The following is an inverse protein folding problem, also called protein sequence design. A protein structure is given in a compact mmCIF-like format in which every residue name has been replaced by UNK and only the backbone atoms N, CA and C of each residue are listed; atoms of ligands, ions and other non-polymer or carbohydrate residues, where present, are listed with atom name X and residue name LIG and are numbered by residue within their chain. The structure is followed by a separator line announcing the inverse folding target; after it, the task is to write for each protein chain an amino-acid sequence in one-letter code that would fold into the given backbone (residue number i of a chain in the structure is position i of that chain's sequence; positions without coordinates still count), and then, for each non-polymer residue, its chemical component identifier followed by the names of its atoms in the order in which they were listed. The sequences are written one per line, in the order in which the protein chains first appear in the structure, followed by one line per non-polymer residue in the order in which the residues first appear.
data_IF_648467399793
#
_entry.id   IF_648467399793
#
_cell.length_a   1.000
_cell.length_b   1.000
_cell.length_c   1.000
_cell.angle_alpha   90.00
_cell.angle_beta   90.00
_cell.angle_gamma   90.00
#
_symmetry.space_group_name_H-M   'P 1'
#
loop_
_entity.id
_entity.type
_entity.pdbx_description
1 polymer ?
#
# COMPACT_ATOMS: atom_id res chain seq x y z
N UNK A 1 -32.01 36.33 6.80
CA UNK A 1 -32.67 35.97 5.73
C UNK A 1 -31.94 35.27 4.66
N UNK A 2 -31.24 36.09 4.50
CA UNK A 2 -30.01 35.69 3.24
C UNK A 2 -28.78 34.28 3.54
N UNK A 3 -28.23 34.40 4.97
CA UNK A 3 -27.43 33.10 5.40
C UNK A 3 -28.13 31.91 5.54
N UNK A 4 -29.88 31.59 5.81
CA UNK A 4 -29.91 30.69 5.43
C UNK A 4 -30.48 29.90 4.37
N UNK A 5 -30.25 30.77 3.45
CA UNK A 5 -30.95 30.63 2.16
C UNK A 5 -29.13 29.89 1.44
N UNK A 6 -28.47 30.72 1.72
CA UNK A 6 -27.25 30.45 1.28
C UNK A 6 -26.59 29.15 1.45
N UNK A 7 -26.66 28.92 2.86
CA UNK A 7 -26.65 27.48 3.87
C UNK A 7 -27.44 26.20 3.25
N UNK A 8 -28.52 26.56 2.40
CA UNK A 8 -29.78 25.17 2.10
C UNK A 8 -28.83 25.16 1.19
N UNK A 9 -28.65 26.37 0.09
CA UNK A 9 -28.05 25.96 -1.62
C UNK A 9 -26.55 25.44 -1.32
N UNK A 10 -25.71 25.48 -0.47
CA UNK A 10 -24.83 24.72 -0.54
C UNK A 10 -24.86 23.61 0.10
N UNK A 11 -25.59 22.68 1.02
CA UNK A 11 -25.52 21.54 1.07
C UNK A 11 -26.44 21.33 0.17
N UNK A 12 -27.71 21.91 -0.87
CA UNK A 12 -28.04 21.01 -1.77
C UNK A 12 -27.37 20.57 -2.68
N UNK A 13 -26.33 21.45 -2.69
CA UNK A 13 -25.65 21.34 -4.18
C UNK A 13 -24.22 20.55 -3.42
N UNK A 14 -23.84 20.29 -2.44
CA UNK A 14 -23.18 19.07 -2.08
C UNK A 14 -23.82 17.92 -1.97
N UNK A 15 -24.96 17.90 -1.58
CA UNK A 15 -25.83 16.07 -1.78
C UNK A 15 -25.82 15.98 -3.56
N UNK A 16 -26.21 16.84 -4.24
CA UNK A 16 -25.95 16.72 -5.80
C UNK A 16 -24.33 16.18 -6.69
N UNK A 17 -23.67 16.74 -5.76
CA UNK A 17 -22.20 16.53 -6.11
C UNK A 17 -21.81 14.77 -5.65
N UNK A 18 -21.99 14.24 -4.25
CA UNK A 18 -21.66 13.25 -3.76
C UNK A 18 -23.03 12.03 -4.50
N UNK A 19 -23.84 12.29 -4.73
CA UNK A 19 -24.51 11.54 -5.32
C UNK A 19 -24.40 11.59 -6.85
N UNK A 20 -23.58 12.78 -7.62
CA UNK A 20 -22.63 11.79 -8.76
C UNK A 20 -21.33 11.44 -8.85
N UNK A 21 -20.77 11.44 -7.67
CA UNK A 21 -19.80 10.96 -7.27
C UNK A 21 -19.86 9.33 -6.97
N UNK A 22 -21.13 9.22 -6.22
CA UNK A 22 -21.32 7.92 -6.03
C UNK A 22 -21.69 6.69 -7.23
N UNK A 23 -22.62 7.59 -8.10
CA UNK A 23 -23.18 6.79 -9.09
C UNK A 23 -21.69 6.56 -10.25
N UNK A 24 -20.62 7.40 -10.39
CA UNK A 24 -19.36 7.41 -10.61
C UNK A 24 -18.56 6.40 -10.39
N UNK A 25 -18.16 5.84 -8.71
CA UNK A 25 -17.11 5.07 -8.52
C UNK A 25 -17.44 3.69 -8.70
N UNK A 26 -18.40 3.29 -9.49
CA UNK A 26 -18.72 1.96 -9.84
C UNK A 26 -18.72 0.71 -7.98
N UNK A 27 -18.84 1.39 -6.89
CA UNK A 27 -19.14 0.92 -5.42
C UNK A 27 -20.83 1.27 -5.63
N UNK A 28 -21.67 1.85 -6.17
CA UNK A 28 -23.08 1.60 -6.02
C UNK A 28 -23.72 0.44 -6.55
N UNK A 29 -24.25 -0.38 -5.79
CA UNK A 29 -25.43 -1.50 -6.77
C UNK A 29 -26.65 -1.31 -6.01
N UNK A 30 -26.93 -1.06 -6.98
CA UNK A 30 -28.53 -0.56 -6.75
C UNK A 30 -29.77 -1.64 -6.39
N UNK A 31 -29.37 -3.10 -7.10
CA UNK A 31 -29.88 -4.02 -7.21
C UNK A 31 -29.53 -4.97 -5.37
N UNK A 32 -28.15 -4.58 -5.48
CA UNK A 32 -27.45 -5.16 -4.31
C UNK A 32 -28.28 -4.46 -3.19
N UNK A 33 -28.58 -3.41 -3.09
CA UNK A 33 -28.93 -2.21 -1.96
C UNK A 33 -30.34 -2.25 -1.86
N UNK A 34 -31.09 -2.93 -2.91
CA UNK A 34 -32.47 -2.82 -2.67
C UNK A 34 -32.83 -4.50 -2.15
N UNK A 35 -32.17 -5.53 -2.57
CA UNK A 35 -32.37 -6.82 -1.61
C UNK A 35 -31.90 -6.58 -0.18
N UNK A 36 -30.73 -5.85 0.30
CA UNK A 36 -30.19 -6.36 1.59
C UNK A 36 -31.25 -5.07 2.63
N UNK A 37 -31.67 -3.78 1.82
CA UNK A 37 -32.31 -2.73 2.56
C UNK A 37 -34.12 -2.74 2.43
N UNK A 38 -34.23 -3.78 1.69
CA UNK A 38 -35.83 -4.51 1.28
C UNK A 38 -36.68 -2.67 1.18
N UNK A 39 -35.75 -2.00 0.53
CA UNK A 39 -36.33 -0.74 0.08
C UNK A 39 -37.64 -0.69 -1.36
N UNK A 40 -38.63 -0.14 -1.02
CA UNK A 40 -39.95 0.28 -2.00
C UNK A 40 -40.14 1.48 -2.07
N UNK A 41 -40.20 1.77 -3.46
CA UNK A 41 -40.65 2.53 -4.08
C UNK A 41 -42.27 3.67 -2.97
N UNK A 42 -41.46 5.15 -2.93
CA UNK A 42 -42.00 5.91 -2.04
C UNK A 42 -41.95 7.49 -2.71
N UNK A 43 -42.98 7.94 -3.92
CA UNK A 43 -42.52 8.76 -4.58
C UNK A 43 -41.46 8.77 -5.34
N UNK A 44 -40.93 9.95 -5.83
CA UNK A 44 -39.61 10.07 -6.31
C UNK A 44 -38.19 10.02 -6.08
N UNK A 45 -38.00 9.04 -4.76
CA UNK A 45 -36.64 8.88 -4.29
C UNK A 45 -36.60 7.59 -4.75
N UNK A 46 -35.51 7.83 -5.36
CA UNK A 46 -34.49 7.00 -5.59
C UNK A 46 -33.72 5.79 -4.33
N UNK A 47 -33.63 4.52 -4.59
CA UNK A 47 -33.05 3.94 -3.69
C UNK A 47 -31.03 4.16 -3.07
N UNK A 48 -30.91 5.26 -4.25
CA UNK A 48 -29.52 6.18 -3.96
C UNK A 48 -30.02 7.30 -2.83
N UNK A 49 -31.08 7.71 -2.71
CA UNK A 49 -31.50 8.92 -1.69
C UNK A 49 -31.74 8.48 -0.81
N UNK A 50 -32.33 7.41 -0.70
CA UNK A 50 -32.62 6.52 0.72
C UNK A 50 -31.34 5.91 1.52
N UNK A 51 -30.61 5.74 0.80
CA UNK A 51 -29.08 5.64 0.95
C UNK A 51 -28.59 6.38 1.73
N UNK A 52 -28.31 7.80 0.76
CA UNK A 52 -27.55 8.86 1.29
C UNK A 52 -28.31 9.66 2.76
N UNK A 53 -29.37 9.17 2.61
CA UNK A 53 -30.56 10.15 3.88
C UNK A 53 -29.92 9.24 4.68
N UNK A 54 -31.02 8.19 5.03
CA UNK A 54 -31.07 7.15 6.16
C UNK A 54 -30.09 5.59 6.42
N UNK A 55 -30.26 5.18 4.85
CA UNK A 55 -29.73 3.94 4.35
C UNK A 55 -28.31 3.58 5.53
N UNK A 56 -27.85 4.40 5.36
CA UNK A 56 -26.03 4.10 5.87
C UNK A 56 -26.38 3.87 7.61
N UNK A 57 -27.13 5.23 7.81
CA UNK A 57 -27.34 4.99 9.59
C UNK A 57 -28.05 3.80 9.46
N UNK A 58 -28.91 2.86 9.14
CA UNK A 58 -29.27 1.80 9.78
C UNK A 58 -28.26 0.77 9.05
N UNK A 59 -27.24 0.53 8.68
CA UNK A 59 -26.27 -0.09 8.64
C UNK A 59 -26.02 -0.64 6.82
N UNK A 60 -27.38 -0.55 6.77
CA UNK A 60 -27.10 -0.80 4.63
C UNK A 60 -26.11 -0.24 4.34
N UNK A 61 -25.33 -1.51 3.56
CA UNK A 61 -23.86 -1.26 2.34
C UNK A 61 -24.73 -0.89 0.84
N UNK A 62 -24.18 -0.10 0.18
CA UNK A 62 -24.37 0.29 -0.94
C UNK A 62 -23.56 -0.72 -2.26
N UNK A 63 -23.50 -1.54 -1.57
CA UNK A 63 -22.98 -2.95 -2.24
C UNK A 63 -22.01 -3.50 -1.75
N UNK A 64 -21.86 -5.17 -2.21
CA UNK A 64 -20.98 -6.04 -1.77
C UNK A 64 -19.39 -5.20 -1.39
N UNK A 65 -19.10 -4.28 -2.28
CA UNK A 65 -17.87 -3.87 -2.33
C UNK A 65 -17.67 -2.71 -1.42
N UNK A 66 -18.63 -2.04 -0.45
CA UNK A 66 -18.65 -1.40 0.35
C UNK A 66 -18.95 -1.62 1.67
N UNK A 67 -18.35 -1.95 2.58
CA UNK A 67 -19.14 -1.81 4.35
C UNK A 67 -18.96 -0.74 5.14
N UNK A 68 -19.89 -0.05 4.89
CA UNK A 68 -20.02 1.40 5.54
C UNK A 68 -20.15 1.36 7.19
N UNK A 69 -19.98 -0.15 8.00
CA UNK A 69 -20.09 -0.10 9.75
C UNK A 69 -18.77 -0.40 9.67
N UNK A 70 -17.86 -1.29 9.16
CA UNK A 70 -16.34 -1.36 9.17
C UNK A 70 -15.48 0.02 9.09
N UNK A 71 -16.19 0.93 7.93
CA UNK A 71 -15.43 2.10 7.82
C UNK A 71 -16.30 3.38 8.62
N UNK A 72 -17.52 3.12 9.19
CA UNK A 72 -17.56 4.20 10.71
C UNK A 72 -17.44 3.61 11.94
N UNK A 73 -16.81 2.39 12.23
CA UNK A 73 -16.03 2.23 13.43
C UNK A 73 -14.71 2.60 13.89
N UNK A 74 -13.83 3.18 12.47
CA UNK A 74 -12.98 3.97 12.86
C UNK A 74 -13.00 5.50 12.79
N UNK A 75 -14.51 5.70 12.53
CA UNK A 75 -14.73 6.91 12.40
C UNK A 75 -16.30 7.60 12.88
N UNK A 76 -16.08 7.14 14.18
CA UNK A 76 -17.64 7.08 14.29
C UNK A 76 -18.23 8.79 14.60
N UNK A 77 -17.06 9.89 14.33
CA UNK A 77 -17.65 10.88 14.39
C UNK A 77 -18.43 11.45 12.68
N UNK A 78 -18.28 10.77 11.78
CA UNK A 78 -18.86 11.61 10.49
C UNK A 78 -19.84 12.33 10.08
N UNK A 79 -20.28 13.37 9.87
CA UNK A 79 -21.11 14.39 9.38
C UNK A 79 -21.71 13.59 8.12
N UNK A 80 -21.51 12.66 7.34
CA UNK A 80 -21.93 12.41 6.39
C UNK A 80 -21.71 10.84 5.89
N UNK A 81 -22.70 10.10 4.77
CA UNK A 81 -22.60 9.00 4.60
C UNK A 81 -21.19 8.88 4.20
N UNK A 82 -20.69 7.14 4.81
CA UNK A 82 -19.37 7.06 5.06
C UNK A 82 -19.09 6.40 3.49
N UNK A 83 -19.72 6.21 2.21
CA UNK A 83 -19.40 6.04 0.78
C UNK A 83 -18.91 7.83 0.29
N UNK A 84 -20.29 8.59 0.99
CA UNK A 84 -19.34 10.11 0.19
C UNK A 84 -18.25 10.45 1.27
N UNK A 85 -18.33 9.90 2.16
CA UNK A 85 -17.03 10.48 2.63
C UNK A 85 -15.77 9.82 2.16
N UNK A 86 -15.73 8.82 2.14
CA UNK A 86 -14.79 7.91 1.17
C UNK A 86 -14.50 8.32 -0.25
N UNK A 87 -15.25 8.83 -0.80
CA UNK A 87 -14.95 9.46 -1.88
C UNK A 87 -14.36 10.96 -2.18
N UNK A 88 -14.79 11.38 -1.15
CA UNK A 88 -14.90 12.86 -0.96
C UNK A 88 -12.95 13.42 -0.72
N UNK A 89 -12.97 12.68 0.30
CA UNK A 89 -11.82 12.56 1.43
C UNK A 89 -10.38 11.26 1.18
N UNK A 90 -10.85 10.20 0.24
CA UNK A 90 -10.28 9.16 -0.17
C UNK A 90 -8.84 8.58 0.10
N UNK A 91 -8.28 8.87 1.35
CA UNK A 91 -7.60 8.15 1.84
C UNK A 91 -7.46 6.71 2.89
N UNK A 92 -8.92 6.47 3.68
CA UNK A 92 -9.12 6.08 4.04
C UNK A 92 -9.66 4.43 2.91
N UNK A 93 -8.60 3.33 2.81
CA UNK A 93 -8.63 2.10 2.40
C UNK A 93 -9.74 1.58 1.80
N UNK A 94 -9.95 1.36 1.10
CA UNK A 94 -11.32 0.54 0.65
C UNK A 94 -11.14 -1.61 0.99
N UNK A 95 -9.98 -1.20 1.86
CA UNK A 95 -9.24 -2.59 2.68
C UNK A 95 -10.15 -3.17 3.74
N UNK A 96 -10.87 -2.73 3.99
CA UNK A 96 -12.21 -3.17 5.34
C UNK A 96 -13.37 -3.95 4.49
N UNK A 97 -13.37 -3.73 3.12
CA UNK A 97 -14.36 -3.63 2.31
C UNK A 97 -14.12 -4.52 1.57
N UNK A 98 -13.03 -5.54 1.37
CA UNK A 98 -12.41 -6.33 0.55
C UNK A 98 -11.73 -7.54 1.28
N UNK A 99 -12.01 -8.40 2.88
CA UNK A 99 -12.18 -9.81 2.94
C UNK A 99 -11.96 -10.45 1.57
N UNK A 100 -10.88 -10.98 0.86
CA UNK A 100 -11.08 -12.14 -0.14
C UNK A 100 -12.44 -12.86 0.88
N UNK A 101 -13.01 -13.30 -0.19
CA UNK A 101 -14.00 -14.65 -0.25
C UNK A 101 -13.10 -15.94 0.71
N UNK A 102 -13.86 -16.09 1.47
CA UNK A 102 -13.60 -17.35 2.02
C UNK A 102 -13.14 -18.52 0.68
N UNK A 103 -13.95 -18.43 -0.23
CA UNK A 103 -14.10 -19.26 -1.42
C UNK A 103 -12.43 -18.52 -2.37
N UNK A 104 -11.88 -17.63 -2.77
CA UNK A 104 -11.02 -17.23 -3.25
C UNK A 104 -10.13 -17.68 -2.47
N UNK A 105 -9.89 -17.53 -0.77
CA UNK A 105 -8.64 -18.32 0.13
C UNK A 105 -8.37 -19.45 -0.23
N UNK A 106 -9.53 -20.08 -0.49
CA UNK A 106 -9.60 -21.89 -0.84
C UNK A 106 -9.60 -22.07 -2.14
N UNK A 107 -9.52 -21.20 -2.94
CA UNK A 107 -9.42 -21.99 -4.38
C UNK A 107 -7.55 -21.49 -4.77
N UNK A 108 -7.34 -20.15 -4.15
CA UNK A 108 -5.84 -19.54 -4.24
C UNK A 108 -5.12 -20.77 -3.66
N UNK A 109 -5.47 -21.72 -2.20
CA UNK A 109 -4.48 -22.41 -1.48
C UNK A 109 -4.59 -23.80 -2.43
N UNK A 110 -5.87 -24.41 -2.93
CA UNK A 110 -5.56 -25.38 -4.20
C UNK A 110 -4.94 -24.87 -5.09
N UNK A 111 -4.95 -23.86 -5.73
CA UNK A 111 -4.39 -23.39 -6.76
C UNK A 111 -2.43 -23.93 -6.30
N UNK A 112 -1.97 -22.66 -5.04
CA UNK A 112 -0.81 -23.35 -4.56
C UNK A 112 -0.13 -24.71 -4.53
N UNK A 113 -0.99 -25.52 -3.44
CA UNK A 113 -1.06 -26.82 -3.41
C UNK A 113 -0.36 -27.82 -5.02
N UNK A 114 -0.91 -27.26 -5.87
CA UNK A 114 -0.34 -27.78 -7.26
C UNK A 114 0.56 -27.42 -8.17
N UNK A 115 0.85 -26.32 -7.62
CA UNK A 115 2.25 -25.48 -8.21
C UNK A 115 3.33 -25.55 -7.47
N UNK A 116 4.39 -25.46 -8.32
CA UNK A 116 5.87 -25.05 -7.67
C UNK A 116 5.96 -23.42 -8.25
N UNK A 117 5.68 -22.35 -7.67
CA UNK A 117 6.09 -20.71 -7.91
C UNK A 117 7.30 -20.33 -7.92
N UNK A 118 7.46 -19.68 -8.80
CA UNK A 118 8.74 -19.29 -9.21
C UNK A 118 9.08 -17.57 -8.52
N UNK A 119 7.69 -17.67 -8.22
CA UNK A 119 7.43 -15.92 -8.14
C UNK A 119 6.59 -15.76 -6.32
N UNK A 120 7.50 -14.66 -5.97
CA UNK A 120 6.96 -14.12 -4.44
C UNK A 120 6.32 -13.17 -4.50
N UNK A 121 5.33 -12.54 -3.89
CA UNK A 121 4.62 -11.40 -3.59
C UNK A 121 5.22 -11.33 -1.67
N UNK A 122 6.12 -10.63 -0.93
CA UNK A 122 6.17 -10.23 0.00
C UNK A 122 6.44 -9.23 0.97
N UNK A 123 5.80 -9.26 1.94
CA UNK A 123 6.45 -7.94 2.66
C UNK A 123 6.84 -8.13 4.24
N UNK A 124 6.91 -6.83 5.38
CA UNK A 124 7.67 -6.97 6.64
C UNK A 124 6.59 -6.36 7.43
N UNK A 125 6.40 -7.05 8.55
CA UNK A 125 5.63 -5.66 9.78
C UNK A 125 6.29 -6.38 10.82
N UNK A 126 6.73 -5.44 11.18
CA UNK A 126 7.70 -5.21 12.88
C UNK A 126 7.18 -4.44 14.11
N UNK A 127 6.84 -5.00 15.42
CA UNK A 127 6.43 -3.64 16.54
C UNK A 127 5.15 -3.66 15.83
N UNK A 128 4.18 -4.75 15.17
CA UNK A 128 2.69 -4.41 15.00
C UNK A 128 2.52 -3.10 14.27
N UNK A 129 3.57 -2.96 13.57
CA UNK A 129 3.62 -1.24 12.75
C UNK A 129 2.30 -1.32 11.47
N UNK A 130 2.11 -1.98 11.15
CA UNK A 130 0.77 -2.18 10.57
C UNK A 130 0.30 -3.79 10.70
N UNK A 131 -1.21 -3.37 10.26
CA UNK A 131 -1.77 -4.62 10.51
C UNK A 131 -2.24 -5.63 9.11
N UNK A 132 -1.48 -6.93 9.32
CA UNK A 132 -1.83 -7.38 7.96
C UNK A 132 -3.61 -7.75 7.52
N UNK A 133 -4.22 -7.31 8.51
CA UNK A 133 -5.48 -7.95 7.50
C UNK A 133 -6.27 -6.63 6.95
N UNK A 134 -5.33 -5.59 7.00
CA UNK A 134 -5.59 -4.42 5.91
C UNK A 134 -4.52 -4.33 4.41
N UNK A 135 -3.98 -5.37 4.63
CA UNK A 135 -3.53 -5.60 3.12
C UNK A 135 -3.58 -6.99 2.59
N UNK A 136 -4.01 -8.07 3.18
CA UNK A 136 -5.15 -8.99 3.26
C UNK A 136 -6.16 -9.39 2.67
N UNK A 137 -6.47 -7.81 2.51
CA UNK A 137 -8.07 -7.63 1.35
C UNK A 137 -7.77 -7.39 0.20
N UNK A 138 -7.14 -8.51 -0.30
CA UNK A 138 -7.05 -8.18 -1.89
C UNK A 138 -8.18 -7.83 -2.92
N UNK A 139 -7.78 -7.06 -3.64
CA UNK A 139 -9.13 -6.67 -4.93
C UNK A 139 -8.51 -7.28 -5.81
N UNK A 140 -7.57 -7.76 -5.69
CA UNK A 140 -6.41 -8.37 -7.26
C UNK A 140 -5.74 -9.50 -6.07
N UNK A 141 -5.96 -10.85 -6.63
CA UNK A 141 -5.04 -11.81 -5.82
C UNK A 141 -3.96 -12.38 -7.21
N UNK A 142 -2.39 -12.21 -7.61
CA UNK A 142 -2.12 -13.30 -8.62
C UNK A 142 -2.11 -14.45 -8.00
N UNK A 143 -2.88 -15.39 -9.10
CA UNK A 143 -2.61 -16.96 -8.65
C UNK A 143 -1.07 -17.58 -9.44
N UNK A 144 -0.49 -17.24 -10.10
CA UNK A 144 1.09 -17.29 -9.95
C UNK A 144 2.14 -16.72 -9.12
N UNK A 145 1.95 -15.83 -8.13
CA UNK A 145 2.46 -15.96 -6.84
C UNK A 145 2.11 -16.67 -5.87
N UNK A 146 3.33 -16.50 -5.13
CA UNK A 146 2.94 -16.63 -3.62
C UNK A 146 2.80 -15.60 -2.64
N UNK A 147 2.59 -15.52 -1.54
CA UNK A 147 2.47 -14.48 -0.47
C UNK A 147 3.03 -15.09 1.10
N UNK A 148 4.16 -14.01 1.01
CA UNK A 148 4.57 -14.39 2.27
C UNK A 148 4.63 -13.05 3.12
N UNK A 149 4.29 -13.06 4.47
CA UNK A 149 4.79 -11.99 5.52
C UNK A 149 5.64 -12.44 6.86
N UNK A 150 6.51 -11.97 6.77
CA UNK A 150 7.67 -11.47 7.77
C UNK A 150 7.49 -11.08 9.21
N UNK A 151 7.30 -11.34 10.08
CA UNK A 151 6.84 -10.57 11.36
C UNK A 151 7.36 -11.17 12.29
N UNK A 152 7.32 -10.71 13.36
CA UNK A 152 7.79 -10.62 14.92
C UNK A 152 6.71 -10.63 15.77
N UNK A 153 5.02 -10.72 15.32
CA UNK A 153 4.10 -11.29 16.13
C UNK A 153 3.85 -12.31 16.28
N UNK A 154 3.92 -13.08 17.45
CA UNK A 154 3.79 -14.22 17.93
C UNK A 154 2.54 -15.14 17.69
N UNK A 155 1.36 -14.14 17.95
CA UNK A 155 -0.14 -14.92 17.95
C UNK A 155 0.03 -15.10 15.85
N UNK A 156 0.92 -14.34 14.85
CA UNK A 156 0.42 -14.44 13.60
C UNK A 156 1.28 -15.57 13.23
N UNK A 157 2.72 -15.91 13.59
CA UNK A 157 3.16 -17.04 13.83
C UNK A 157 2.89 -18.22 13.92
N UNK A 158 2.09 -18.38 15.09
CA UNK A 158 1.58 -19.24 15.56
C UNK A 158 0.28 -20.58 14.64
N UNK A 159 -0.14 -19.02 13.72
CA UNK A 159 -0.91 -19.32 12.71
C UNK A 159 -0.56 -19.68 11.72
N UNK A 160 0.37 -19.50 11.01
CA UNK A 160 1.76 -19.99 10.09
C UNK A 160 0.90 -19.21 8.81
N UNK A 161 -0.50 -19.24 8.65
CA UNK A 161 -1.19 -19.03 7.57
C UNK A 161 -2.08 -17.79 8.01
N UNK A 162 -2.75 -16.87 7.12
CA UNK A 162 -3.49 -15.49 7.63
C UNK A 162 -4.06 -15.38 6.13
N UNK A 163 -5.13 -15.88 5.84
CA UNK A 163 -5.64 -15.66 4.14
C UNK A 163 -4.80 -16.20 3.38
N UNK A 164 -4.35 -15.41 2.34
CA UNK A 164 -3.48 -16.04 1.24
C UNK A 164 -1.92 -15.71 1.93
N UNK A 165 -1.28 -15.15 3.03
CA UNK A 165 -0.46 -15.12 3.05
C UNK A 165 0.31 -16.28 4.01
N UNK A 166 1.18 -16.67 3.71
CA UNK A 166 2.40 -17.58 4.79
C UNK A 166 2.96 -16.69 5.59
N UNK A 167 2.48 -17.00 6.60
CA UNK A 167 3.58 -16.44 8.16
C UNK A 167 4.90 -16.78 8.12
N UNK A 168 6.10 -16.33 8.11
CA UNK A 168 7.27 -16.40 8.50
C UNK A 168 7.99 -15.88 9.54
N UNK A 169 8.45 -16.22 10.70
CA UNK A 169 9.29 -15.49 11.27
C UNK A 169 10.04 -15.10 10.79
N UNK A 170 11.13 -13.47 11.83
CA UNK A 170 11.76 -12.94 11.02
C UNK A 170 13.19 -13.39 10.65
N UNK A 171 13.68 -13.63 9.76
CA UNK A 171 15.28 -13.91 9.53
C UNK A 171 16.25 -13.01 10.38
N UNK A 172 16.52 -11.74 10.37
CA UNK A 172 17.00 -10.76 10.74
C UNK A 172 16.71 -10.60 12.10
N UNK A 173 17.46 -10.26 13.10
CA UNK A 173 16.64 -9.97 14.42
C UNK A 173 18.26 -9.60 15.31
N UNK A 174 19.03 -9.20 14.82
CA UNK A 174 20.58 -8.73 15.18
C UNK A 174 20.85 -7.00 15.16
N UNK A 175 19.82 -6.17 14.51
CA UNK A 175 19.98 -4.86 14.40
C UNK A 175 18.78 -4.19 15.29
N UNK A 176 18.34 -3.21 15.15
CA UNK A 176 17.01 -2.21 15.80
C UNK A 176 16.45 -2.95 14.94
N UNK A 177 14.83 -2.66 15.45
CA UNK A 177 13.29 -3.31 14.94
C UNK A 177 13.51 -2.58 13.11
N UNK A 178 13.71 -1.36 13.11
CA UNK A 178 13.70 -0.31 11.60
C UNK A 178 14.54 -1.35 10.36
N UNK A 179 15.54 -1.44 11.29
CA UNK A 179 17.11 -1.86 10.48
C UNK A 179 16.47 -3.38 9.42
N UNK A 180 16.14 -4.37 10.85
CA UNK A 180 15.80 -5.51 10.54
C UNK A 180 14.62 -5.81 9.26
N UNK A 181 13.76 -5.05 9.74
CA UNK A 181 12.23 -4.98 8.62
C UNK A 181 13.26 -4.02 7.80
N UNK A 182 14.49 -3.07 6.87
CA UNK A 182 14.49 -2.56 5.77
C UNK A 182 15.21 -3.80 5.65
N UNK A 183 16.08 -4.73 6.31
CA UNK A 183 17.39 -5.72 5.73
C UNK A 183 16.00 -6.77 5.05
N UNK A 184 14.86 -7.00 5.55
CA UNK A 184 14.02 -8.27 5.04
C UNK A 184 13.15 -7.54 3.88
N UNK A 185 13.06 -6.12 3.80
CA UNK A 185 12.76 -5.93 2.59
C UNK A 185 14.04 -6.05 1.42
N UNK A 186 14.78 -5.61 1.35
CA UNK A 186 15.75 -5.31 0.53
C UNK A 186 16.36 -6.70 0.23
N UNK A 187 17.11 -7.89 1.30
CA UNK A 187 17.89 -8.96 0.89
C UNK A 187 16.87 -10.05 0.55
N UNK A 188 16.36 -10.26 -0.53
CA UNK A 188 15.28 -11.21 -0.67
C UNK A 188 15.42 -11.81 -0.47
N UNK A 189 16.88 -12.24 -1.94
CA UNK A 189 18.17 -13.33 -2.24
C UNK A 189 18.79 -14.19 -0.85
N UNK A 190 18.94 -13.50 0.06
CA UNK A 190 18.98 -14.47 1.54
C UNK A 190 17.99 -15.52 2.07
N UNK A 191 16.79 -15.45 1.86
CA UNK A 191 15.60 -15.90 2.28
C UNK A 191 14.37 -16.61 1.11
N UNK A 192 14.74 -16.26 -0.28
CA UNK A 192 13.90 -16.32 -1.15
C UNK A 192 14.52 -17.49 -2.23
N UNK A 193 15.71 -18.35 -1.83
CA UNK A 193 16.40 -19.19 -2.82
C UNK A 193 15.88 -19.80 -3.95
N UNK A 194 14.54 -20.20 -3.83
CA UNK A 194 13.50 -21.16 -4.27
C UNK A 194 12.86 -20.53 -5.30
N UNK A 195 12.82 -19.02 -5.38
CA UNK A 195 12.00 -18.28 -6.45
C UNK A 195 13.00 -17.37 -7.22
N UNK A 196 11.93 -17.20 -8.51
CA UNK A 196 13.26 -16.38 -9.48
C UNK A 196 12.72 -15.09 -9.45
N UNK A 197 11.60 -14.38 -8.64
CA UNK A 197 11.19 -13.26 -9.05
C UNK A 197 10.63 -13.09 -7.61
N UNK A 198 11.14 -11.74 -7.10
CA UNK A 198 10.13 -11.35 -5.84
C UNK A 198 9.65 -9.81 -6.13
N UNK A 199 8.33 -9.66 -5.52
CA UNK A 199 7.83 -8.33 -5.16
C UNK A 199 7.54 -7.86 -4.13
N UNK A 200 8.11 -7.29 -3.22
CA UNK A 200 7.81 -6.25 -2.05
C UNK A 200 6.94 -5.33 -2.32
N UNK A 201 5.79 -5.55 -1.22
CA UNK A 201 4.85 -4.11 -0.57
C UNK A 201 4.93 -3.72 0.87
N UNK A 202 5.38 -2.18 0.77
CA UNK A 202 4.96 -2.03 2.23
C UNK A 202 3.54 -2.28 2.61
N UNK A 203 3.62 -2.80 4.02
CA UNK A 203 2.67 -3.73 4.32
C UNK A 203 1.68 -3.13 4.65
N UNK A 204 1.37 -1.52 4.10
CA UNK A 204 0.48 -0.42 4.44
C UNK A 204 -0.16 -0.12 2.10
N UNK A 205 0.67 -0.84 1.50
CA UNK A 205 0.35 -1.07 0.31
C UNK A 205 -0.52 -2.14 -0.64
N UNK A 206 -2.11 -1.88 -0.81
CA UNK A 206 -2.88 -2.44 -1.75
C UNK A 206 -2.95 -2.75 -2.81
N UNK A 207 -2.86 -3.59 -3.33
CA UNK A 207 -3.26 -3.78 -5.02
C UNK A 207 -4.19 -4.00 -5.56
N UNK A 208 -4.89 -3.14 -6.27
CA UNK A 208 -6.48 -2.83 -6.62
C UNK A 208 -6.53 -3.79 -8.01
N UNK A 209 -5.66 -3.93 -9.02
CA UNK A 209 -5.70 -4.29 -10.40
C UNK A 209 -4.65 -5.00 -11.19
N UNK A 210 -4.34 -6.11 -12.11
CA UNK A 210 -3.36 -7.03 -12.61
C UNK A 210 -3.24 -6.53 -12.91
N UNK A 211 -2.61 -4.78 -13.42
CA UNK A 211 -1.79 -3.89 -14.07
C UNK A 211 -0.62 -4.05 -13.24
N UNK A 212 -0.12 -4.25 -11.86
CA UNK A 212 1.57 -4.17 -11.82
C UNK A 212 2.28 -5.37 -11.61
N UNK A 213 1.19 -6.53 -11.97
CA UNK A 213 1.90 -7.80 -13.07
C UNK A 213 1.60 -7.99 -14.25
N UNK A 214 1.06 -7.28 -14.98
CA UNK A 214 1.01 -7.04 -16.35
C UNK A 214 2.06 -6.38 -16.93
N UNK A 215 2.50 -5.31 -16.22
CA UNK A 215 3.13 -4.59 -16.34
C UNK A 215 5.33 -4.86 -16.10
N UNK A 216 5.16 -6.08 -15.04
CA UNK A 216 6.30 -7.03 -14.79
C UNK A 216 6.34 -7.24 -15.79
N UNK A 217 5.52 -8.58 -16.12
CA UNK A 217 5.66 -9.32 -17.51
C UNK A 217 5.37 -8.88 -18.40
N UNK A 218 5.38 -7.49 -19.09
CA UNK A 218 5.48 -6.75 -20.88
C UNK A 218 7.20 -5.88 -20.06
N UNK A 219 7.42 -5.31 -19.42
CA UNK A 219 8.42 -4.77 -18.94
C UNK A 219 9.76 -6.08 -19.31
N UNK A 220 10.20 -7.19 -18.44
CA UNK A 220 11.10 -7.78 -18.74
C UNK A 220 12.26 -7.40 -17.96
N UNK A 221 11.87 -7.02 -17.15
CA UNK A 221 13.30 -6.21 -16.41
C UNK A 221 13.39 -6.76 -15.67
N UNK A 222 14.72 -6.86 -15.01
CA UNK A 222 15.46 -7.43 -13.42
C UNK A 222 15.07 -6.52 -11.61
N UNK A 223 14.77 -4.99 -12.44
CA UNK A 223 14.28 -4.56 -11.34
C UNK A 223 13.03 -3.34 -12.17
N UNK A 224 12.21 -3.16 -10.97
CA UNK A 224 11.22 -2.15 -10.94
C UNK A 224 10.92 -1.54 -9.70
N UNK A 225 11.11 -0.29 -9.28
CA UNK A 225 10.95 0.89 -7.95
C UNK A 225 9.95 2.17 -8.77
N UNK A 226 8.95 2.14 -7.97
CA UNK A 226 8.12 4.28 -8.26
C UNK A 226 9.38 4.82 -8.11
N UNK A 227 8.80 6.11 -8.59
CA UNK A 227 9.56 7.23 -8.77
C UNK A 227 8.87 7.78 -7.64
N UNK A 228 10.28 9.03 -6.96
CA UNK A 228 9.30 9.32 -5.52
C UNK A 228 7.95 10.38 -6.48
N UNK A 229 7.15 10.59 -5.92
CA UNK A 229 5.33 11.12 -6.13
C UNK A 229 5.96 12.83 -6.28
N UNK A 230 6.76 13.44 -5.15
CA UNK A 230 6.81 14.70 -5.29
C UNK A 230 8.57 15.31 -5.45
N UNK A 231 9.05 14.67 -5.23
CA UNK A 231 10.80 14.78 -4.99
C UNK A 231 11.45 14.04 -5.72
N UNK A 232 12.75 14.75 -7.10
CA UNK A 232 13.11 14.49 -7.95
C UNK A 232 15.43 13.86 -7.52
N UNK A 233 15.20 14.58 -6.21
CA UNK A 233 16.37 14.57 -5.25
C UNK A 233 16.76 14.38 -4.06
N UNK A 234 17.56 13.16 -3.65
CA UNK A 234 17.79 12.51 -2.21
C UNK A 234 18.24 13.34 -1.74
N UNK A 235 19.15 15.05 -1.68
CA UNK A 235 19.36 16.27 -1.20
C UNK A 235 18.21 16.70 -0.76
N UNK A 236 17.40 17.08 -0.99
CA UNK A 236 16.26 17.71 -1.09
C UNK A 236 15.30 16.63 -0.29
N UNK A 237 15.13 15.27 0.16
CA UNK A 237 14.57 14.31 0.73
C UNK A 237 15.26 14.29 1.73
N UNK A 238 16.29 14.69 2.28
CA UNK A 238 17.36 14.45 3.33
C UNK A 238 17.46 15.86 4.13
N UNK A 239 17.16 17.09 3.15
CA UNK A 239 15.95 18.14 4.10
C UNK A 239 15.33 18.22 4.78
N UNK A 240 14.17 17.46 3.65
CA UNK A 240 12.88 17.14 4.51
C UNK A 240 12.52 15.89 5.34
N UNK A 241 13.28 15.29 5.82
CA UNK A 241 13.01 14.22 6.74
C UNK A 241 13.74 14.77 7.74
N UNK A 242 15.02 15.65 8.01
CA UNK A 242 16.12 16.04 8.75
C UNK A 242 14.83 17.25 9.54
N UNK A 243 14.13 18.16 8.91
CA UNK A 243 12.97 18.82 9.38
C UNK A 243 12.63 18.20 10.32
N UNK A 244 12.11 17.28 9.91
CA UNK A 244 11.05 16.45 10.83
C UNK A 244 11.39 15.27 11.70
N UNK A 245 12.57 15.92 12.31
CA UNK A 245 13.44 14.77 13.03
C UNK A 245 13.07 12.75 12.66
N UNK A 246 12.87 12.84 11.33
CA UNK A 246 12.74 11.44 10.88
C UNK A 246 14.36 10.72 10.96
N UNK A 247 15.15 11.09 10.83
CA UNK A 247 16.58 10.30 11.13
C UNK A 247 17.19 11.06 11.70
N UNK A 248 18.56 9.89 12.45
CA UNK A 248 19.71 10.71 13.40
C UNK A 248 20.19 11.64 12.50
N UNK A 249 20.21 13.10 13.03
CA UNK A 249 21.21 14.19 12.26
C UNK A 249 22.72 14.00 12.24
N UNK A 250 23.31 13.15 12.93
CA UNK A 250 24.49 13.05 12.69
C UNK A 250 25.17 11.80 11.82
N UNK A 251 24.38 10.97 11.81
CA UNK A 251 24.31 9.76 10.50
C UNK A 251 23.90 10.27 9.30
N UNK A 252 23.10 11.40 9.14
CA UNK A 252 22.44 11.36 7.81
C UNK A 252 23.19 13.24 7.66
N UNK A 253 24.03 13.72 8.12
CA UNK A 253 25.17 14.35 7.86
C UNK A 253 26.24 13.84 7.33
N UNK A 254 26.45 12.87 7.95
CA UNK A 254 28.06 11.74 7.37
C UNK A 254 27.64 11.15 5.93
N UNK A 255 26.11 10.77 5.96
CA UNK A 255 25.81 9.88 4.65
C UNK A 255 25.75 10.81 3.76
N UNK A 256 25.26 12.06 3.73
CA UNK A 256 25.23 13.17 2.75
C UNK A 256 26.89 14.06 1.94
N UNK A 257 27.72 13.89 3.35
CA UNK A 257 28.76 14.51 3.05
C UNK A 257 29.45 13.26 2.44
N UNK A 258 29.43 12.07 2.68
CA UNK A 258 29.86 10.87 1.80
C UNK A 258 29.54 10.92 0.22
N UNK A 259 28.19 10.80 0.15
CA UNK A 259 27.71 11.17 -1.38
C UNK A 259 27.84 12.55 -2.34
N UNK A 260 28.20 13.55 -1.19
CA UNK A 260 28.66 14.73 -2.00
C UNK A 260 30.11 14.32 -2.37
N UNK A 261 31.43 13.87 -1.66
CA UNK A 261 32.60 13.94 -1.68
C UNK A 261 32.92 12.39 -2.71
N UNK A 262 31.59 11.48 -2.89
CA UNK A 262 32.19 10.83 -4.23
C UNK A 262 31.36 11.38 -5.23
N UNK A 263 30.27 12.33 -5.25
CA UNK A 263 30.60 12.59 -6.68
C UNK A 263 29.02 12.49 -6.96
N UNK A 264 28.03 11.81 -5.89
CA UNK A 264 26.66 11.80 -6.54
C UNK A 264 25.99 13.11 -6.78
N UNK A 265 25.58 12.78 -8.09
CA UNK A 265 24.91 14.45 -8.74
C UNK A 265 23.40 14.68 -7.78
N UNK A 266 23.20 16.11 -7.71
CA UNK A 266 22.18 16.55 -7.43
C UNK A 266 21.07 16.37 -8.36
N UNK A 267 19.91 15.84 -8.22
CA UNK A 267 18.97 15.44 -8.83
C UNK A 267 18.96 14.91 -10.16
N UNK A 268 19.51 13.53 -9.48
CA UNK A 268 19.75 12.33 -10.22
C UNK A 268 18.50 11.27 -10.63
N UNK A 269 17.29 12.20 -9.66
CA UNK A 269 15.99 11.65 -8.99
C UNK A 269 16.20 10.44 -8.08
N UNK A 270 14.93 9.84 -7.54
CA UNK A 270 14.77 9.57 -6.54
C UNK A 270 13.12 8.59 -6.32
N UNK A 271 13.71 7.76 -6.03
CA UNK A 271 12.58 6.48 -5.50
C UNK A 271 11.89 6.39 -4.68
N UNK A 272 10.52 6.14 -4.34
CA UNK A 272 9.84 5.95 -3.78
C UNK A 272 9.71 4.07 -3.20
N UNK A 273 10.30 3.74 -2.39
CA UNK A 273 10.53 2.26 -2.30
C UNK A 273 9.64 1.61 -1.55
N UNK A 274 8.38 1.73 -1.51
CA UNK A 274 7.12 0.87 -1.05
C UNK A 274 6.84 -0.17 -2.17
N UNK A 275 7.21 -0.26 -3.29
CA UNK A 275 7.06 -1.57 -4.34
C UNK A 275 8.57 -1.85 -4.64
N UNK A 276 8.84 -3.26 -4.91
CA UNK A 276 10.30 -3.26 -5.49
C UNK A 276 9.90 -4.47 -5.93
N UNK A 277 10.02 -4.97 -7.23
CA UNK A 277 10.35 -5.99 -7.86
C UNK A 277 11.53 -6.17 -8.20
N UNK A 278 12.39 -7.72 -8.39
CA UNK A 278 13.35 -7.67 -8.55
C UNK A 278 13.54 -9.33 -9.12
N UNK A 279 14.19 -9.66 -10.10
CA UNK A 279 15.13 -11.14 -9.75
C UNK A 279 16.19 -11.08 -9.20
N UNK A 280 15.57 -11.45 -7.93
CA UNK A 280 16.42 -11.40 -6.86
C UNK A 280 17.83 -11.90 -6.62
N UNK A 281 17.82 -12.83 -7.64
CA UNK A 281 18.90 -14.07 -7.72
C UNK A 281 20.07 -13.58 -8.88
N UNK A 282 19.44 -12.98 -9.36
CA UNK A 282 20.20 -12.19 -10.75
C UNK A 282 21.42 -11.90 -9.97
N UNK A 283 22.82 -11.49 -10.60
CA UNK A 283 23.57 -11.33 -9.42
C UNK A 283 24.23 -9.73 -9.33
N UNK A 284 23.70 -9.36 -10.61
CA UNK A 284 23.83 -7.77 -10.25
C UNK A 284 22.85 -7.54 -9.60
N UNK A 285 21.43 -8.12 -9.68
CA UNK A 285 20.29 -7.26 -8.22
C UNK A 285 21.11 -7.46 -7.17
N UNK A 286 21.49 -9.01 -6.95
CA UNK A 286 22.20 -9.60 -5.39
C UNK A 286 23.18 -8.29 -5.01
N UNK A 287 24.33 -8.05 -5.85
CA UNK A 287 25.05 -6.93 -5.08
C UNK A 287 24.41 -5.42 -5.11
N UNK A 288 23.65 -5.05 -5.76
CA UNK A 288 22.92 -3.76 -5.66
C UNK A 288 22.23 -3.63 -4.52
N UNK A 289 21.61 -4.81 -3.98
CA UNK A 289 20.80 -5.22 -2.88
C UNK A 289 21.94 -5.24 -1.64
N UNK A 290 22.55 -5.76 -1.84
CA UNK A 290 23.38 -5.96 -0.44
C UNK A 290 24.66 -4.71 -0.41
N UNK A 291 24.74 -3.96 -1.26
CA UNK A 291 25.42 -2.33 -1.39
C UNK A 291 24.11 -1.79 -0.38
N UNK A 292 22.93 -1.53 -0.99
CA UNK A 292 22.02 -1.01 -0.84
C UNK A 292 21.66 -1.17 0.80
N UNK A 293 21.72 -2.71 1.08
CA UNK A 293 21.38 -2.71 2.96
C UNK A 293 23.10 -2.45 3.53
N UNK A 294 24.04 -2.54 2.96
CA UNK A 294 25.32 -1.85 3.90
C UNK A 294 25.15 -0.24 3.90
N UNK A 295 24.54 0.78 2.93
CA UNK A 295 24.09 1.96 3.32
C UNK A 295 22.97 1.86 4.80
N UNK A 296 22.19 1.13 4.70
CA UNK A 296 21.36 0.94 5.60
C UNK A 296 21.92 0.42 7.15
N UNK A 297 22.76 -0.01 7.36
CA UNK A 297 23.31 -1.18 7.84
C UNK A 297 24.42 0.47 8.84
N UNK A 298 25.16 0.85 8.01
CA UNK A 298 26.34 1.85 8.10
C UNK A 298 25.96 3.65 8.84
N UNK A 299 24.50 3.74 8.04
CA UNK A 299 24.13 5.55 7.87
C UNK A 299 22.46 5.29 8.64
N UNK A 300 21.79 6.12 7.64
CA UNK A 300 20.67 6.59 8.09
C UNK A 300 19.52 5.08 7.68
N UNK A 301 18.24 4.82 8.85
CA UNK A 301 17.75 3.62 8.80
C UNK A 301 16.61 3.82 7.35
N UNK A 302 16.58 5.56 6.66
CA UNK A 302 16.03 5.91 5.73
C UNK A 302 16.18 5.24 4.33
N UNK A 303 15.36 4.22 4.18
CA UNK A 303 15.77 3.40 2.69
C UNK A 303 15.95 4.57 1.40
N UNK A 304 14.51 5.46 1.30
CA UNK A 304 15.04 6.51 0.46
C UNK A 304 16.23 7.47 -0.17
N UNK A 305 16.70 7.53 1.31
CA UNK A 305 18.31 8.33 1.01
C UNK A 305 19.64 7.54 1.03
N UNK A 306 19.60 6.16 0.31
CA UNK A 306 20.82 5.30 -0.10
C UNK A 306 19.78 5.19 -1.07
N UNK A 307 18.98 4.23 -1.78
CA UNK A 307 18.52 3.53 -3.33
C UNK A 307 19.10 4.62 -4.74
N UNK A 308 18.52 5.93 -4.72
CA UNK A 308 19.69 6.40 -5.57
C UNK A 308 20.72 6.76 -5.77
N UNK A 309 20.89 6.45 -4.58
CA UNK A 309 23.00 6.58 -4.53
C UNK A 309 23.69 5.13 -4.92
N UNK A 310 23.38 4.27 -4.58
CA UNK A 310 23.89 3.09 -4.51
C UNK A 310 23.26 2.55 -6.13
N UNK A 311 21.87 3.04 -6.78
CA UNK A 311 21.76 2.51 -8.50
C UNK A 311 22.68 3.65 -9.61
N UNK A 312 23.12 4.99 -8.62
CA UNK A 312 24.06 5.67 -9.31
C UNK A 312 25.43 5.58 -9.51
N UNK A 313 25.72 4.42 -8.42
CA UNK A 313 27.20 3.85 -8.09
C UNK A 313 27.28 2.56 -9.31
N UNK A 314 26.05 1.73 -9.36
CA UNK A 314 25.76 0.47 -10.24
C UNK A 314 25.37 1.20 -11.98
N UNK A 315 25.29 2.51 -11.83
CA UNK A 315 25.46 3.27 -12.97
C UNK A 315 23.71 2.47 -14.02
N UNK A 316 23.00 2.65 -13.28
CA UNK A 316 21.33 2.47 -13.47
C UNK A 316 20.93 3.79 -13.34
N UNK A 317 20.47 4.25 -14.31
CA UNK A 317 19.08 5.34 -14.55
C UNK A 317 18.06 5.19 -13.75
N UNK A 318 17.45 5.66 -13.04
CA UNK A 318 16.45 5.71 -11.69
C UNK A 318 15.03 5.42 -12.73
N UNK A 319 14.84 6.41 -14.43
CA UNK A 319 13.94 6.41 -15.37
C UNK A 319 13.83 4.98 -16.15
N UNK A 320 14.69 4.21 -16.02
CA UNK A 320 15.13 2.82 -16.93
C UNK A 320 14.08 1.93 -15.69
N UNK A 321 14.22 1.88 -14.59
CA UNK A 321 13.60 1.19 -13.66
C UNK A 321 12.35 1.53 -13.01
N UNK A 322 11.55 2.48 -13.52
CA UNK A 322 11.02 3.36 -12.63
C UNK A 322 9.16 2.49 -13.13
N UNK A 323 8.31 2.63 -12.14
CA UNK A 323 6.78 2.48 -12.43
C UNK A 323 5.96 3.06 -11.24
N UNK A 324 4.66 3.57 -11.71
CA UNK A 324 3.94 3.51 -11.41
C UNK A 324 3.75 3.81 -9.34
N UNK A 325 3.86 5.06 -9.04
CA UNK A 325 3.51 5.30 -7.44
C UNK A 325 2.36 4.82 -7.22
N UNK A 326 2.41 4.08 -6.36
CA UNK A 326 1.15 3.78 -5.11
C UNK A 326 0.17 4.86 -5.00
N UNK A 327 1.03 5.95 -4.10
CA UNK A 327 0.76 7.28 -3.68
C UNK A 327 -0.38 8.36 -4.16
N UNK A 328 0.00 7.83 -5.74
CA UNK A 328 -0.72 8.63 -6.67
C UNK A 328 -1.26 7.78 -7.80
N UNK A 329 -1.26 6.56 -7.95
CA UNK A 329 -2.24 5.94 -8.68
C UNK A 329 -3.28 4.92 -7.81
N UNK A 330 -4.11 5.97 -7.89
CA UNK A 330 -5.15 5.75 -6.99
C UNK A 330 -6.47 4.29 -7.91
N UNK A 331 -6.04 4.08 -9.05
CA UNK A 331 -6.61 3.43 -9.87
C UNK A 331 -6.18 2.09 -9.75
N UNK A 332 -5.02 1.42 -9.45
CA UNK A 332 -4.10 0.51 -9.21
C UNK A 332 -4.03 -0.28 -8.11
N UNK A 333 -3.48 1.08 -7.11
CA UNK A 333 -3.33 0.90 -5.45
C UNK A 333 -4.29 1.39 -4.50
N UNK A 334 -3.83 1.28 -3.22
CA UNK A 334 -4.56 1.70 -2.35
C UNK A 334 -3.70 2.14 -1.04
N UNK A 335 -3.10 3.11 -0.52
CA UNK A 335 -2.36 3.23 0.59
C UNK A 335 -2.83 3.72 1.71
N UNK A 336 -2.20 2.49 2.90
CA UNK A 336 -3.25 2.78 4.13
C UNK A 336 -2.61 3.80 5.17
N UNK A 337 -3.05 4.22 5.81
CA UNK A 337 -2.36 4.99 7.30
C UNK A 337 -1.89 3.90 8.05
N UNK A 338 -0.67 3.99 8.45
CA UNK A 338 0.07 3.16 9.37
C UNK A 338 -0.74 3.10 10.47
N UNK A 339 -1.22 1.75 11.15
CA UNK A 339 -1.80 1.74 12.82
C UNK A 339 -0.92 1.92 13.72
N UNK A 340 0.45 1.91 13.76
CA UNK A 340 1.79 2.13 14.79
C UNK A 340 1.81 3.15 15.05
N UNK A 341 1.52 4.55 13.98
CA UNK A 341 1.09 5.77 14.10
C UNK A 341 0.68 6.29 15.25
N UNK A 342 0.48 6.87 16.46
CA UNK A 342 -0.33 7.78 17.51
C UNK A 342 -0.18 8.82 16.92
N UNK A 343 -0.86 9.37 16.69
CA UNK A 343 -1.86 10.87 15.79
C UNK A 343 -1.28 11.41 17.07
N UNK A 344 0.03 11.98 17.65
CA UNK A 344 0.01 13.12 18.76
C UNK A 344 -0.84 14.82 18.31
#
# INVERSE_FOLDING_TARGET
MFGKIYADMESRLQYLEDKVLILQSGLWDEEYYIRQSGWGRRGDDTPLDHYMREGWKKGFNPSERFDGAAYMERRPDLPINPLSHYLRYGRYPLANVYKPSEKTIADFREAQSKRQAKKVVYTCITNRYDDLSQIACFHYTDFDWDYVCFTDDEELIAQQQFGIWDIRPLVFTDLDVIRNARRHKILAHCFFPEYEESLYLDANVNILTPWLFEEIKRRKTDFLVPTHFALDCLYKEYDHVMQYGMIDPVLGQEQMEKYRHEGFPANYGLNETNILYRRHNDPAIVQLMDDWANEIVHFTQRDQLSLSYVMWKHQRKIADYSTSNARIDEKNFCVFDHCGRKKE
#
